data_IF_806471801906
#
_entry.id   IF_806471801906
#
_cell.length_a   1.000
_cell.length_b   1.000
_cell.length_c   1.000
_cell.angle_alpha   90.00
_cell.angle_beta   90.00
_cell.angle_gamma   90.00
#
_symmetry.space_group_name_H-M   'P 1'
#
loop_
_entity.id
_entity.type
_entity.pdbx_description
1 polymer ?
#
# COMPACT_ATOMS: atom_id res chain seq x y z
N UNK A 1 -24.16 4.33 -2.45
CA UNK A 1 -23.79 3.91 -0.92
C UNK A 1 -25.05 3.89 -0.27
N UNK A 2 -25.22 3.15 0.91
CA UNK A 2 -26.66 3.32 1.52
C UNK A 2 -25.75 2.45 2.90
N UNK A 3 -26.36 3.29 4.16
CA UNK A 3 -25.96 2.08 5.29
C UNK A 3 -27.21 2.32 6.10
N UNK A 4 -27.33 1.39 6.77
CA UNK A 4 -28.05 1.45 8.31
C UNK A 4 -27.06 1.18 9.03
N UNK A 5 -27.64 1.65 10.45
CA UNK A 5 -27.18 1.80 11.49
C UNK A 5 -27.98 1.65 12.99
N UNK A 6 -27.68 0.80 13.66
CA UNK A 6 -28.39 0.61 14.55
C UNK A 6 -28.13 0.17 16.27
N UNK A 7 -28.58 0.46 17.36
CA UNK A 7 -27.49 0.18 18.31
C UNK A 7 -26.95 -1.31 18.65
N UNK A 8 -25.51 -1.34 18.87
CA UNK A 8 -25.14 -2.51 18.38
C UNK A 8 -24.75 -3.36 16.84
N UNK A 9 -25.60 -2.77 15.73
CA UNK A 9 -24.63 -3.65 15.10
C UNK A 9 -25.57 -2.62 13.36
N UNK A 10 -24.83 -2.62 12.06
CA UNK A 10 -25.32 -2.04 11.11
C UNK A 10 -24.67 -2.74 9.88
N UNK A 11 -25.43 -2.37 8.86
CA UNK A 11 -25.43 -2.90 7.17
C UNK A 11 -25.04 -1.71 6.08
N UNK A 12 -23.96 -1.96 5.49
CA UNK A 12 -23.82 -1.23 4.37
C UNK A 12 -23.80 -1.39 3.33
N UNK A 13 -24.31 -1.28 1.91
CA UNK A 13 -24.22 -1.46 0.54
C UNK A 13 -23.77 -0.88 -0.19
N UNK A 14 -23.04 -0.85 -1.59
CA UNK A 14 -23.08 -0.21 -3.06
C UNK A 14 -23.28 -0.55 -4.21
N UNK A 15 -23.55 -0.30 -5.21
CA UNK A 15 -23.35 -0.56 -6.62
C UNK A 15 -23.29 0.28 -7.25
N UNK A 16 -22.33 0.11 -8.22
CA UNK A 16 -22.11 0.98 -8.89
C UNK A 16 -21.58 0.41 -10.87
N UNK A 17 -22.23 1.21 -11.72
CA UNK A 17 -21.97 1.13 -12.88
C UNK A 17 -21.14 1.56 -13.72
N UNK A 18 -20.29 1.00 -14.47
CA UNK A 18 -19.77 2.37 -15.41
C UNK A 18 -19.13 1.46 -16.66
N UNK A 19 -19.13 2.61 -17.85
CA UNK A 19 -18.75 2.31 -19.07
C UNK A 19 -17.49 3.56 -19.73
N UNK A 20 -16.63 2.21 -20.31
CA UNK A 20 -15.40 2.91 -20.85
C UNK A 20 -15.10 2.80 -22.16
N UNK A 21 -15.04 3.71 -22.88
CA UNK A 21 -14.42 3.47 -24.49
C UNK A 21 -12.81 3.82 -24.28
N UNK A 22 -12.39 3.34 -25.13
CA UNK A 22 -10.98 3.26 -25.52
C UNK A 22 -10.61 3.36 -27.00
N UNK A 23 -10.18 3.89 -27.49
CA UNK A 23 -9.85 3.60 -29.02
C UNK A 23 -8.56 4.31 -29.54
N UNK A 24 -7.42 4.18 -29.99
CA UNK A 24 -6.08 3.97 -30.20
C UNK A 24 -6.21 4.14 -32.30
N UNK A 25 -5.39 5.04 -32.53
CA UNK A 25 -5.15 4.88 -34.17
C UNK A 25 -3.68 5.34 -34.22
N UNK A 26 -3.05 3.66 -34.55
CA UNK A 26 -1.48 3.69 -35.10
C UNK A 26 -0.85 4.29 -35.68
N UNK A 27 0.66 4.86 -35.10
CA UNK A 27 1.64 5.66 -35.76
C UNK A 27 2.15 5.02 -37.12
N UNK A 28 1.86 3.88 -37.06
CA UNK A 28 2.45 3.32 -38.13
C UNK A 28 1.31 3.00 -39.66
N UNK A 29 -0.10 3.77 -39.19
CA UNK A 29 -1.05 3.64 -40.20
C UNK A 29 -1.32 2.39 -39.84
N UNK A 30 -1.24 1.78 -39.16
CA UNK A 30 -2.34 0.18 -39.03
C UNK A 30 -4.39 1.19 -38.65
N UNK A 31 -4.75 -0.33 -38.22
CA UNK A 31 -6.23 0.12 -38.51
C UNK A 31 -6.78 0.80 -37.32
N UNK A 32 -6.99 1.68 -37.16
CA UNK A 32 -7.84 2.27 -35.67
C UNK A 32 -8.91 0.72 -35.12
N UNK A 33 -7.84 0.85 -33.65
CA UNK A 33 -8.52 -0.08 -32.53
C UNK A 33 -9.80 0.75 -31.09
N UNK A 34 -10.32 0.33 -31.28
CA UNK A 34 -12.08 0.69 -30.59
C UNK A 34 -12.15 -0.43 -29.35
N UNK A 35 -11.97 -0.15 -28.34
CA UNK A 35 -12.27 -1.00 -27.20
C UNK A 35 -13.60 -0.24 -26.39
N UNK A 36 -14.56 -1.68 -26.08
CA UNK A 36 -15.46 -0.52 -24.97
C UNK A 36 -15.70 -1.81 -24.09
N UNK A 37 -15.86 -1.18 -22.72
CA UNK A 37 -16.08 -2.22 -21.28
C UNK A 37 -17.10 -1.35 -20.55
N UNK A 38 -17.41 -2.56 -19.58
CA UNK A 38 -19.25 -2.34 -19.10
C UNK A 38 -18.67 -3.19 -17.76
N UNK A 39 -18.34 -2.31 -16.17
CA UNK A 39 -18.15 -2.72 -15.05
C UNK A 39 -18.87 -2.52 -14.36
N UNK A 40 -19.13 -3.66 -13.47
CA UNK A 40 -20.49 -3.65 -12.31
C UNK A 40 -19.69 -4.13 -11.06
N UNK A 41 -19.60 -3.28 -10.27
CA UNK A 41 -18.91 -3.09 -8.71
C UNK A 41 -20.56 -2.88 -7.92
N UNK A 42 -19.79 -3.72 -6.93
CA UNK A 42 -20.71 -3.75 -5.78
C UNK A 42 -20.66 -4.30 -4.28
N UNK A 43 -20.56 -3.93 -3.45
CA UNK A 43 -19.91 -4.32 -1.84
C UNK A 43 -21.72 -4.34 -0.75
N UNK A 44 -21.16 -5.40 -0.30
CA UNK A 44 -21.92 -5.62 1.28
C UNK A 44 -21.23 -5.81 2.10
N UNK A 45 -21.40 -4.93 3.44
CA UNK A 45 -20.74 -5.05 4.53
C UNK A 45 -22.05 -5.16 6.07
N UNK A 46 -20.90 -5.72 6.84
CA UNK A 46 -21.97 -5.78 8.28
C UNK A 46 -21.17 -5.72 9.49
N UNK A 47 -21.29 -5.11 10.36
CA UNK A 47 -20.60 -4.90 11.62
C UNK A 47 -21.79 -5.35 12.77
N UNK A 48 -21.19 -5.45 13.88
CA UNK A 48 -21.77 -5.16 15.40
C UNK A 48 -20.61 -4.81 16.43
N UNK A 49 -21.37 -4.19 17.01
CA UNK A 49 -20.50 -3.48 18.52
C UNK A 49 -21.35 -4.46 19.77
N UNK A 50 -20.91 -5.64 20.09
CA UNK A 50 -21.02 -6.25 20.86
C UNK A 50 -20.82 -5.62 22.32
N UNK A 51 -19.76 -4.36 22.04
CA UNK A 51 -19.78 -4.13 23.76
C UNK A 51 -19.20 -2.21 22.81
N UNK A 52 -19.48 -1.42 23.93
CA UNK A 52 -19.37 0.23 23.44
C UNK A 52 -17.82 0.52 22.98
N UNK A 53 -17.09 -0.61 23.26
CA UNK A 53 -15.22 -0.68 22.78
C UNK A 53 -14.99 -1.57 21.98
N UNK A 54 -16.09 -2.49 21.43
CA UNK A 54 -15.14 -3.76 20.68
C UNK A 54 -16.51 -3.05 19.50
N UNK A 55 -15.47 -2.86 18.07
CA UNK A 55 -16.48 -3.37 16.84
C UNK A 55 -15.53 -4.33 15.95
N UNK A 56 -16.59 -5.36 15.48
CA UNK A 56 -16.34 -6.19 14.12
C UNK A 56 -17.04 -6.07 13.12
N UNK A 57 -16.54 -5.83 12.14
CA UNK A 57 -16.47 -5.84 10.91
C UNK A 57 -16.76 -7.00 9.76
N UNK A 58 -17.18 -7.26 8.95
CA UNK A 58 -17.27 -8.14 7.72
C UNK A 58 -17.57 -7.41 6.57
N UNK A 59 -16.78 -7.36 5.54
CA UNK A 59 -16.93 -6.99 3.78
C UNK A 59 -16.88 -7.91 2.97
N UNK A 60 -17.90 -7.81 2.04
CA UNK A 60 -18.02 -8.69 0.56
C UNK A 60 -17.77 -7.77 0.01
N UNK A 61 -16.75 -7.50 -1.22
CA UNK A 61 -16.81 -6.69 -2.35
C UNK A 61 -16.41 -7.44 -3.77
N UNK A 62 -16.91 -6.92 -4.65
CA UNK A 62 -16.82 -7.41 -6.63
C UNK A 62 -16.56 -6.29 -7.31
N UNK A 63 -15.36 -6.28 -7.84
CA UNK A 63 -15.24 -4.72 -8.39
C UNK A 63 -14.57 -5.24 -10.04
N UNK A 64 -15.09 -4.66 -10.61
CA UNK A 64 -14.52 -4.54 -12.23
C UNK A 64 -14.02 -3.01 -12.24
N UNK A 65 -12.92 -3.70 -13.42
CA UNK A 65 -11.68 -2.60 -13.92
C UNK A 65 -11.77 -2.90 -15.32
N UNK A 66 -12.04 -1.68 -16.22
CA UNK A 66 -11.56 -1.90 -17.43
C UNK A 66 -9.80 -1.44 -17.59
N UNK A 67 -9.35 -1.97 -18.35
CA UNK A 67 -8.02 -1.98 -19.01
C UNK A 67 -7.59 -0.70 -19.19
N UNK A 68 -6.84 0.14 -19.04
CA UNK A 68 -5.87 1.73 -18.92
C UNK A 68 -5.72 1.74 -20.80
N UNK A 69 -5.10 2.85 -21.12
CA UNK A 69 -4.50 2.57 -22.27
C UNK A 69 -3.17 2.18 -22.48
N UNK A 70 -2.37 2.25 -21.42
CA UNK A 70 -1.30 1.51 -21.28
C UNK A 70 -1.08 0.41 -21.68
N UNK A 71 -2.01 -0.40 -20.68
CA UNK A 71 -1.80 -1.76 -20.64
C UNK A 71 -2.76 -2.56 -21.84
N UNK A 72 -3.51 -2.33 -22.43
CA UNK A 72 -4.01 -1.61 -24.31
C UNK A 72 -3.20 -1.80 -25.37
N UNK A 73 -2.40 -0.69 -25.15
CA UNK A 73 -2.03 0.30 -26.60
C UNK A 73 0.18 0.32 -25.87
N UNK A 74 0.50 0.13 -25.20
CA UNK A 74 2.09 0.68 -24.86
C UNK A 74 2.47 -0.22 -26.15
N UNK A 75 3.22 0.30 -26.60
CA UNK A 75 4.05 0.23 -27.28
C UNK A 75 5.76 0.80 -27.64
N UNK A 76 6.82 0.80 -26.75
CA UNK A 76 7.44 1.56 -26.77
C UNK A 76 8.48 1.07 -25.11
N UNK A 77 9.79 1.96 -25.74
CA UNK A 77 10.55 1.86 -24.62
C UNK A 77 10.29 2.74 -23.52
N UNK A 78 10.35 2.49 -22.27
CA UNK A 78 9.71 2.64 -20.94
C UNK A 78 11.02 3.04 -20.28
N UNK A 79 12.01 4.47 -20.06
CA UNK A 79 13.06 4.75 -19.75
C UNK A 79 13.34 4.67 -18.44
N UNK A 80 12.11 4.78 -17.82
CA UNK A 80 12.42 5.35 -15.91
C UNK A 80 12.62 3.80 -15.69
N UNK A 81 11.96 2.81 -15.74
CA UNK A 81 12.05 1.27 -15.93
C UNK A 81 13.06 0.53 -16.88
N UNK A 82 13.34 1.11 -17.48
CA UNK A 82 14.19 0.17 -18.10
C UNK A 82 14.11 -1.17 -18.89
N UNK A 83 12.58 -0.73 -19.66
CA UNK A 83 12.26 -1.86 -20.33
C UNK A 83 11.36 -1.30 -21.17
N UNK A 84 11.20 -2.68 -22.63
CA UNK A 84 10.02 -2.37 -23.35
C UNK A 84 8.38 -2.80 -23.40
N UNK A 85 7.88 -1.82 -22.93
CA UNK A 85 6.17 -2.61 -22.52
C UNK A 85 5.54 -2.59 -23.83
N UNK A 86 4.91 -3.67 -23.97
CA UNK A 86 4.04 -3.90 -25.16
C UNK A 86 2.54 -4.62 -24.53
N UNK A 87 1.46 -3.70 -25.16
CA UNK A 87 0.01 -3.73 -24.40
C UNK A 87 -0.69 -5.04 -25.28
N UNK A 88 -1.69 -5.15 -24.60
CA UNK A 88 -2.42 -5.98 -25.47
C UNK A 88 -3.64 -5.71 -25.57
N UNK A 89 -3.96 -5.22 -26.92
CA UNK A 89 -5.48 -4.51 -27.41
C UNK A 89 -6.48 -6.16 -27.38
N UNK A 90 -6.47 -6.94 -26.90
CA UNK A 90 -7.37 -8.27 -26.49
C UNK A 90 -7.75 -7.95 -24.78
N UNK A 91 -7.27 -7.48 -24.17
CA UNK A 91 -7.23 -7.94 -22.22
C UNK A 91 -8.81 -7.36 -21.87
N UNK A 92 -9.34 -7.80 -21.65
CA UNK A 92 -11.25 -7.91 -20.57
C UNK A 92 -10.81 -7.21 -19.45
N UNK A 93 -11.90 -7.28 -18.86
CA UNK A 93 -12.34 -6.25 -17.38
C UNK A 93 -10.78 -7.19 -16.48
N UNK A 94 -10.31 -6.44 -15.94
CA UNK A 94 -10.33 -7.37 -14.48
C UNK A 94 -11.28 -7.26 -13.43
N UNK A 95 -11.42 -8.53 -12.61
CA UNK A 95 -12.58 -8.26 -12.26
C UNK A 95 -11.85 -9.08 -10.63
N UNK A 96 -12.22 -8.41 -9.29
CA UNK A 96 -11.52 -9.01 -8.05
C UNK A 96 -12.91 -9.20 -6.94
N UNK A 97 -13.22 -9.98 -6.28
CA UNK A 97 -13.78 -10.54 -5.07
C UNK A 97 -12.73 -10.34 -3.57
N UNK A 98 -12.95 -9.47 -2.65
CA UNK A 98 -12.58 -9.66 -1.56
C UNK A 98 -13.22 -9.72 -0.47
N UNK A 99 -13.18 -10.58 0.41
CA UNK A 99 -13.63 -10.39 1.65
C UNK A 99 -12.56 -10.12 2.51
N UNK A 100 -12.51 -8.90 3.67
CA UNK A 100 -11.95 -8.08 4.37
C UNK A 100 -12.85 -8.83 6.42
N UNK A 101 -11.86 -8.37 7.14
CA UNK A 101 -12.81 -8.69 8.53
C UNK A 101 -11.65 -7.68 8.94
N UNK A 102 -12.71 -6.90 9.85
CA UNK A 102 -11.84 -5.62 10.98
C UNK A 102 -12.38 -5.72 12.42
N UNK A 103 -11.16 -5.51 12.99
CA UNK A 103 -11.16 -5.40 14.31
C UNK A 103 -10.97 -4.12 14.53
N UNK A 104 -12.04 -3.30 15.68
CA UNK A 104 -11.85 -2.21 16.00
C UNK A 104 -11.71 -2.32 18.00
N UNK A 105 -10.97 -2.13 18.43
CA UNK A 105 -11.02 -2.11 19.80
C UNK A 105 -10.33 -0.94 20.78
N UNK A 106 -10.96 -0.36 21.36
CA UNK A 106 -10.70 0.75 22.54
C UNK A 106 -11.02 0.60 23.80
N UNK A 107 -10.23 0.16 24.64
CA UNK A 107 -10.59 0.42 25.90
C UNK A 107 -9.48 0.56 27.32
N UNK A 108 -10.03 1.42 27.92
CA UNK A 108 -8.68 2.05 29.23
C UNK A 108 -7.66 2.62 28.66
N UNK A 109 -6.40 1.86 28.60
CA UNK A 109 -5.08 1.86 28.17
C UNK A 109 -4.76 0.92 27.06
N UNK A 110 -5.87 0.53 26.08
CA UNK A 110 -5.41 -0.63 24.78
C UNK A 110 -5.99 -0.34 24.00
N UNK A 111 -5.72 0.35 22.79
CA UNK A 111 -6.48 0.89 21.34
C UNK A 111 -5.61 -0.51 20.59
N UNK A 112 -6.80 -1.23 19.88
CA UNK A 112 -5.92 -1.95 18.62
C UNK A 112 -6.96 -1.79 17.85
N UNK A 113 -6.44 -1.69 16.31
CA UNK A 113 -6.59 -2.26 15.31
C UNK A 113 -6.47 -3.14 14.19
N UNK A 114 -7.22 -4.23 13.64
CA UNK A 114 -6.43 -5.23 12.77
C UNK A 114 -7.35 -5.05 11.51
N UNK A 115 -6.97 -5.47 10.47
CA UNK A 115 -7.45 -5.77 8.79
C UNK A 115 -7.05 -6.93 8.44
N UNK A 116 -7.67 -7.61 8.00
CA UNK A 116 -7.32 -8.86 7.56
C UNK A 116 -8.36 -9.11 6.01
N UNK A 117 -7.66 -9.67 5.39
CA UNK A 117 -8.23 -9.50 3.76
C UNK A 117 -7.77 -10.87 3.08
N UNK A 118 -8.51 -11.01 1.95
CA UNK A 118 -8.31 -11.95 1.31
C UNK A 118 -9.31 -11.45 0.00
N UNK A 119 -8.52 -11.70 -1.17
CA UNK A 119 -8.72 -11.36 -3.06
C UNK A 119 -8.63 -12.25 -3.30
N UNK A 120 -9.80 -12.83 -4.91
CA UNK A 120 -9.37 -13.35 -5.44
C UNK A 120 -9.81 -12.76 -7.07
N UNK A 121 -8.73 -12.55 -7.96
CA UNK A 121 -8.84 -11.89 -9.32
C UNK A 121 -9.00 -13.37 -10.46
N UNK A 122 -10.13 -12.66 -11.26
CA UNK A 122 -10.40 -13.09 -12.40
C UNK A 122 -9.92 -12.14 -13.50
N UNK A 123 -8.96 -12.33 -14.04
CA UNK A 123 -8.37 -11.41 -15.17
C UNK A 123 -7.50 -10.41 -14.62
N UNK A 124 -6.25 -10.65 -14.05
CA UNK A 124 -5.45 -9.77 -13.06
C UNK A 124 -4.78 -9.35 -14.52
N UNK A 125 -4.67 -7.98 -14.49
CA UNK A 125 -3.65 -7.71 -15.65
C UNK A 125 -2.13 -7.72 -14.99
N UNK A 126 -1.40 -8.29 -15.60
CA UNK A 126 -0.33 -8.67 -15.16
C UNK A 126 0.87 -8.23 -16.09
N UNK A 127 2.39 -7.89 -15.87
CA UNK A 127 3.49 -7.28 -16.69
C UNK A 127 4.12 -8.25 -16.50
N UNK A 128 4.76 -9.33 -17.79
CA UNK A 128 5.27 -10.63 -17.61
C UNK A 128 6.67 -10.06 -18.89
N UNK A 129 7.54 -10.07 -18.99
CA UNK A 129 8.84 -10.74 -19.45
C UNK A 129 8.52 -11.78 -20.68
N UNK A 130 8.85 -11.68 -22.04
CA UNK A 130 8.60 -11.74 -22.68
C UNK A 130 9.78 -13.32 -23.15
N UNK A 131 10.71 -12.72 -22.75
CA UNK A 131 11.77 -13.23 -22.99
C UNK A 131 12.62 -12.99 -24.05
N UNK A 132 12.33 -11.83 -24.80
CA UNK A 132 12.72 -11.44 -25.98
C UNK A 132 13.41 -9.73 -25.15
N UNK A 133 13.70 -9.37 -26.51
CA UNK A 133 14.76 -7.69 -26.20
C UNK A 133 15.20 -7.13 -27.13
N UNK A 134 14.81 -5.72 -26.96
CA UNK A 134 14.81 -4.72 -27.69
C UNK A 134 16.00 -3.82 -27.54
N UNK A 135 16.62 -3.43 -28.91
CA UNK A 135 18.39 -2.89 -29.17
C UNK A 135 17.38 -1.45 -29.61
N UNK A 136 18.15 -0.59 -28.59
CA UNK A 136 17.57 1.12 -29.08
C UNK A 136 19.21 1.16 -28.84
N UNK A 137 20.14 1.91 -29.83
CA UNK A 137 21.18 2.38 -29.45
C UNK A 137 22.17 1.69 -29.28
N UNK A 138 22.23 0.71 -29.28
CA UNK A 138 23.17 -0.46 -29.38
C UNK A 138 23.10 -0.88 -27.49
N UNK A 139 22.26 -0.56 -26.62
CA UNK A 139 21.31 -0.70 -25.39
C UNK A 139 20.08 -1.86 -25.73
N UNK A 140 20.57 -3.16 -24.87
CA UNK A 140 19.66 -4.13 -24.67
C UNK A 140 18.29 -3.83 -23.44
N UNK A 141 17.07 -3.55 -24.01
CA UNK A 141 16.19 -4.03 -23.28
C UNK A 141 15.11 -4.60 -23.12
N UNK A 142 14.64 -5.86 -21.92
CA UNK A 142 13.78 -6.73 -22.17
C UNK A 142 12.71 -6.61 -22.15
N UNK A 143 11.82 -7.02 -22.82
CA UNK A 143 10.52 -6.73 -23.39
C UNK A 143 9.67 -7.20 -22.41
N UNK A 144 8.61 -6.58 -21.98
CA UNK A 144 7.42 -7.07 -21.35
C UNK A 144 6.19 -6.78 -21.58
N UNK A 145 5.63 -7.35 -21.60
CA UNK A 145 4.05 -7.55 -22.39
C UNK A 145 2.97 -8.09 -21.10
N UNK A 146 1.54 -6.90 -21.07
CA UNK A 146 0.71 -7.02 -20.29
C UNK A 146 -0.34 -8.55 -20.66
N UNK A 147 -0.36 -9.01 -19.88
CA UNK A 147 -1.35 -10.43 -19.80
C UNK A 147 -2.32 -10.67 -18.69
N UNK A 148 -3.36 -11.46 -18.86
CA UNK A 148 -4.40 -11.38 -18.31
C UNK A 148 -3.95 -13.30 -17.44
N UNK A 149 -4.22 -12.72 -15.82
CA UNK A 149 -4.01 -14.36 -14.80
C UNK A 149 -4.97 -14.14 -14.12
N UNK A 150 -5.09 -15.74 -13.42
CA UNK A 150 -5.80 -15.57 -12.12
C UNK A 150 -4.90 -14.75 -11.15
N UNK A 151 -5.28 -14.11 -10.02
CA UNK A 151 -4.05 -14.21 -8.88
C UNK A 151 -5.15 -14.39 -8.26
N UNK A 152 -4.53 -14.72 -6.44
CA UNK A 152 -4.56 -14.30 -5.17
C UNK A 152 -4.31 -13.57 -4.29
N UNK A 153 -4.56 -12.70 -3.73
CA UNK A 153 -4.06 -11.83 -2.20
C UNK A 153 -3.94 -12.44 -1.00
N UNK A 154 -3.96 -11.77 -0.16
CA UNK A 154 -4.18 -12.04 1.49
C UNK A 154 -3.01 -11.45 1.86
N UNK A 155 -3.56 -10.99 3.08
CA UNK A 155 -2.23 -9.96 4.07
C UNK A 155 -3.48 -9.46 5.26
N UNK A 156 -2.75 -8.81 6.16
CA UNK A 156 -3.34 -8.11 7.21
C UNK A 156 -2.56 -6.86 7.51
N UNK A 157 -3.03 -5.58 8.27
CA UNK A 157 -2.58 -4.88 9.08
C UNK A 157 -2.61 -4.61 10.23
N UNK A 158 -2.09 -4.47 11.52
CA UNK A 158 -2.56 -4.46 13.09
C UNK A 158 -2.09 -3.07 13.24
N UNK A 159 -2.37 -2.63 14.24
CA UNK A 159 -1.84 -1.18 14.98
C UNK A 159 -2.39 -1.72 16.48
N UNK A 160 -1.76 -1.11 17.29
CA UNK A 160 -2.35 -1.50 18.83
C UNK A 160 -0.90 -0.12 19.65
N UNK A 161 -1.92 0.41 20.33
CA UNK A 161 -1.11 1.04 21.50
C UNK A 161 -1.98 0.99 22.60
N UNK A 162 -0.81 1.13 23.72
CA UNK A 162 -0.94 0.41 25.65
C UNK A 162 -0.34 1.72 26.09
N UNK A 163 -1.15 2.43 27.10
CA UNK A 163 -0.58 3.52 28.08
C UNK A 163 0.18 2.95 28.92
N UNK A 164 1.47 2.66 28.94
CA UNK A 164 2.45 2.44 30.02
C UNK A 164 2.25 3.15 31.24
N UNK A 165 2.01 4.50 31.22
CA UNK A 165 1.86 5.03 32.46
C UNK A 165 1.03 6.45 31.74
N UNK A 166 0.27 6.99 32.81
CA UNK A 166 -0.04 8.58 32.71
C UNK A 166 -0.02 9.17 34.46
N UNK A 167 0.37 10.66 33.74
CA UNK A 167 -0.17 10.96 35.36
C UNK A 167 0.13 12.97 34.92
N UNK A 168 -1.15 13.67 35.07
CA UNK A 168 -1.35 14.71 34.70
C UNK A 168 -1.71 14.97 33.05
N UNK A 169 -1.01 15.51 32.82
CA UNK A 169 -0.81 15.70 31.15
C UNK A 169 0.07 15.60 30.56
N UNK A 170 0.74 13.90 31.07
CA UNK A 170 1.93 13.20 30.62
C UNK A 170 1.41 11.71 30.45
N UNK A 171 1.82 11.42 29.46
CA UNK A 171 1.94 9.75 29.13
C UNK A 171 2.93 9.43 28.39
N UNK A 172 3.16 7.98 28.70
CA UNK A 172 4.01 7.18 27.85
C UNK A 172 3.28 6.29 27.19
N UNK A 173 3.39 6.11 25.99
CA UNK A 173 3.08 4.52 25.51
C UNK A 173 3.95 3.61 24.55
N UNK A 174 3.96 2.88 24.58
CA UNK A 174 4.43 2.04 23.86
C UNK A 174 2.73 1.76 22.59
N UNK A 175 3.60 1.39 21.77
CA UNK A 175 2.46 1.28 20.12
C UNK A 175 3.59 0.38 19.45
N UNK A 176 2.84 -0.23 18.55
CA UNK A 176 3.02 -1.37 17.56
C UNK A 176 2.44 -1.72 16.00
N UNK A 177 2.82 -1.66 15.12
CA UNK A 177 2.26 -2.10 13.48
C UNK A 177 2.85 -2.90 13.29
N UNK A 178 2.19 -3.73 12.49
CA UNK A 178 2.70 -5.03 11.37
C UNK A 178 1.60 -5.17 10.10
N UNK A 179 2.43 -5.15 8.65
CA UNK A 179 1.67 -5.64 8.17
C UNK A 179 2.51 -6.76 7.35
N UNK A 180 1.76 -7.29 6.34
CA UNK A 180 1.88 -8.87 6.01
C UNK A 180 1.22 -8.89 4.42
N UNK A 181 1.60 -8.81 2.93
CA UNK A 181 0.61 -9.47 1.93
C UNK A 181 1.73 -10.51 1.17
N UNK A 182 0.56 -11.70 1.07
CA UNK A 182 1.14 -12.46 0.37
C UNK A 182 0.16 -12.58 -1.06
N UNK A 183 0.68 -12.73 -2.39
CA UNK A 183 0.45 -12.79 -3.53
C UNK A 183 0.89 -13.84 -4.32
N UNK A 184 -0.11 -14.27 -5.19
CA UNK A 184 0.24 -15.23 -6.20
C UNK A 184 -0.78 -15.10 -7.78
N UNK A 185 -0.14 -15.05 -8.75
CA UNK A 185 -0.67 -15.23 -9.69
C UNK A 185 -0.40 -16.91 -10.59
N UNK A 186 -1.21 -17.36 -11.56
CA UNK A 186 -1.49 -18.48 -12.32
C UNK A 186 0.26 -18.59 -13.10
N UNK A 187 0.63 -17.30 -12.79
CA UNK A 187 2.24 -17.11 -13.70
C UNK A 187 3.57 -17.23 -12.38
N UNK A 188 3.30 -17.63 -11.09
CA UNK A 188 3.67 -17.36 -10.11
C UNK A 188 3.83 -16.53 -9.15
N UNK A 189 4.60 -16.07 -8.05
CA UNK A 189 4.42 -14.67 -7.67
C UNK A 189 4.12 -13.26 -7.98
N UNK A 190 3.16 -12.75 -7.48
CA UNK A 190 3.02 -11.12 -7.89
C UNK A 190 4.51 -10.55 -8.18
N UNK A 191 4.49 -9.80 -8.80
CA UNK A 191 5.67 -9.02 -8.75
C UNK A 191 5.62 -7.72 -7.94
N UNK A 192 6.63 -7.28 -7.00
CA UNK A 192 6.84 -5.95 -6.39
C UNK A 192 5.71 -5.95 -4.79
N UNK A 193 5.74 -7.31 -4.47
CA UNK A 193 5.16 -7.37 -3.40
C UNK A 193 6.04 -7.24 -2.22
N UNK A 194 5.68 -6.09 -1.33
CA UNK A 194 6.30 -5.57 0.08
C UNK A 194 6.80 -6.96 1.00
N UNK A 195 7.73 -7.14 1.67
CA UNK A 195 7.78 -7.86 2.98
C UNK A 195 7.21 -7.67 3.58
N UNK A 196 7.02 -8.56 4.86
CA UNK A 196 6.67 -8.62 6.29
C UNK A 196 7.59 -6.66 6.67
N UNK A 197 6.34 -6.39 7.78
CA UNK A 197 6.97 -5.18 8.09
C UNK A 197 6.38 -5.22 9.59
N UNK A 198 7.16 -4.36 10.67
CA UNK A 198 6.57 -4.50 12.20
C UNK A 198 7.70 -3.04 12.68
N UNK A 199 7.06 -2.54 13.22
CA UNK A 199 7.22 -1.33 13.75
C UNK A 199 6.80 -1.01 15.62
N UNK A 200 7.51 -0.65 15.70
CA UNK A 200 7.57 -0.62 17.68
C UNK A 200 7.91 0.96 17.69
N UNK A 201 7.20 1.65 18.70
CA UNK A 201 7.33 2.89 19.54
C UNK A 201 7.27 3.45 20.99
N UNK A 202 7.83 4.20 21.46
CA UNK A 202 7.88 4.59 22.58
C UNK A 202 7.23 5.96 22.83
N UNK A 203 5.92 6.23 22.76
CA UNK A 203 5.80 7.68 22.66
C UNK A 203 5.35 8.36 23.91
N UNK A 204 6.42 9.58 24.21
CA UNK A 204 5.75 10.14 25.16
C UNK A 204 5.03 11.59 24.92
N UNK A 205 4.19 11.53 25.20
CA UNK A 205 3.44 12.94 25.10
C UNK A 205 3.26 14.29 26.35
N UNK A 206 3.57 14.80 26.35
CA UNK A 206 3.11 15.94 27.65
C UNK A 206 3.53 17.95 27.14
N UNK A 207 2.87 18.66 28.35
CA UNK A 207 3.26 20.06 27.70
C UNK A 207 4.39 20.23 28.89
N UNK A 208 5.31 20.94 27.83
CA UNK A 208 5.39 21.34 26.58
C UNK A 208 5.93 20.42 25.52
N UNK A 209 6.44 19.19 25.97
CA UNK A 209 7.24 18.16 24.97
C UNK A 209 6.84 17.41 24.57
N UNK A 210 6.92 16.88 23.47
CA UNK A 210 6.45 15.23 22.75
C UNK A 210 7.48 14.53 22.41
N UNK A 211 8.17 13.55 22.98
CA UNK A 211 9.11 12.67 21.71
C UNK A 211 8.60 11.09 21.39
N UNK A 212 9.29 10.74 20.15
CA UNK A 212 8.77 9.95 19.66
C UNK A 212 10.28 8.37 19.83
N UNK A 213 10.46 7.31 20.13
CA UNK A 213 11.59 6.25 19.57
C UNK A 213 10.64 5.59 18.83
N UNK A 214 11.17 5.55 17.89
CA UNK A 214 11.07 4.12 16.34
C UNK A 214 11.93 3.38 16.34
N UNK A 215 11.60 2.07 16.34
CA UNK A 215 11.93 0.78 15.93
C UNK A 215 11.01 0.10 14.35
N UNK A 216 11.70 0.20 13.12
CA UNK A 216 11.06 -0.16 12.24
C UNK A 216 11.82 -1.27 11.72
N UNK A 217 11.41 -2.57 12.21
CA UNK A 217 11.80 -4.05 10.93
C UNK A 217 11.41 -3.97 9.51
N UNK A 218 11.98 -4.46 8.87
CA UNK A 218 11.35 -4.79 7.46
C UNK A 218 11.94 -6.12 7.29
N UNK A 219 11.34 -7.13 6.71
CA UNK A 219 11.70 -8.35 6.32
C UNK A 219 12.65 -8.08 4.98
N UNK A 220 13.32 -9.61 5.10
CA UNK A 220 13.97 -9.90 3.74
C UNK A 220 12.95 -10.36 2.51
N UNK A 221 12.76 -10.15 0.99
CA UNK A 221 11.48 -10.36 0.32
C UNK A 221 12.37 -11.41 -1.06
N UNK A 222 12.08 -12.31 -0.56
CA UNK A 222 12.74 -13.90 -1.66
C UNK A 222 11.77 -14.29 -2.19
N UNK A 223 10.37 -14.06 -2.22
CA UNK A 223 9.65 -14.61 -3.10
C UNK A 223 8.80 -13.91 -4.31
N UNK A 224 10.34 -13.97 -5.42
CA UNK A 224 10.69 -12.88 -6.60
C UNK A 224 9.29 -13.73 -7.58
N UNK A 225 8.79 -12.00 -8.62
CA UNK A 225 8.45 -12.64 -9.86
C UNK A 225 9.83 -12.62 -10.81
N UNK A 226 9.57 -13.15 -11.83
CA UNK A 226 10.24 -13.38 -12.88
C UNK A 226 11.00 -11.82 -13.78
N UNK A 227 12.46 -11.80 -13.35
CA UNK A 227 13.12 -10.77 -13.28
C UNK A 227 13.20 -9.27 -12.12
N UNK A 228 12.64 -10.03 -10.91
CA UNK A 228 12.94 -9.62 -9.98
C UNK A 228 14.28 -9.92 -9.07
N UNK A 229 15.00 -9.30 -8.04
CA UNK A 229 16.16 -9.27 -7.46
C UNK A 229 15.28 -9.61 -6.48
N UNK A 230 16.28 -10.45 -5.14
CA UNK A 230 15.81 -10.26 -4.02
C UNK A 230 16.13 -8.85 -3.02
N UNK A 231 15.77 -8.80 -1.94
CA UNK A 231 15.77 -7.42 -0.94
C UNK A 231 16.30 -7.95 -0.03
N UNK A 232 17.47 -7.52 0.64
CA UNK A 232 17.58 -7.37 2.23
C UNK A 232 16.47 -7.07 2.83
N UNK A 233 16.68 -7.67 4.61
CA UNK A 233 16.01 -6.92 5.37
C UNK A 233 16.70 -5.80 5.85
N UNK A 234 16.27 -5.15 6.37
CA UNK A 234 16.11 -3.89 7.39
C UNK A 234 15.85 -3.30 8.33
N UNK A 235 16.40 -2.44 9.17
CA UNK A 235 16.09 -1.80 10.56
C UNK A 235 16.23 -0.50 10.79
N UNK A 236 15.02 0.48 10.69
CA UNK A 236 15.46 1.59 10.90
C UNK A 236 15.24 2.27 12.55
N UNK A 237 16.41 2.93 12.89
CA UNK A 237 15.64 3.87 14.01
C UNK A 237 15.73 5.04 13.93
N UNK A 238 15.06 5.62 14.22
CA UNK A 238 14.29 6.72 14.30
C UNK A 238 14.09 7.49 15.66
N UNK A 239 14.08 8.77 15.61
CA UNK A 239 13.92 9.64 17.00
C UNK A 239 13.29 10.82 16.28
N UNK A 240 11.63 11.46 16.91
CA UNK A 240 11.36 12.85 16.82
C UNK A 240 11.46 13.25 17.91
N UNK A 241 11.04 14.90 18.17
CA UNK A 241 10.66 15.56 18.99
C UNK A 241 10.16 16.67 18.77
N UNK A 242 8.65 17.07 19.70
CA UNK A 242 8.08 18.42 18.88
C UNK A 242 8.18 19.26 20.79
N UNK A 243 8.66 20.96 20.77
CA UNK A 243 8.89 21.49 21.52
C UNK A 243 7.50 22.38 21.25
N UNK A 244 6.52 22.74 22.49
CA UNK A 244 5.52 23.79 22.50
C UNK A 244 5.91 24.89 23.39
N UNK A 245 7.13 25.96 22.59
CA UNK A 245 7.52 26.84 24.13
C UNK A 245 6.01 27.92 24.80
N UNK A 246 5.22 27.97 24.15
CA UNK A 246 4.42 28.61 24.13
C UNK A 246 3.16 28.24 24.85
N UNK A 247 2.09 28.90 25.63
CA UNK A 247 0.91 27.83 25.92
C UNK A 247 -0.18 28.90 25.55
N UNK A 248 -0.02 30.09 25.15
CA UNK A 248 -0.76 31.27 24.64
C UNK A 248 -1.11 31.19 22.96
N UNK A 249 0.17 30.45 22.15
CA UNK A 249 0.44 30.69 20.90
C UNK A 249 0.80 29.44 20.64
N UNK A 250 -0.06 29.09 19.40
CA UNK A 250 0.61 27.71 18.41
C UNK A 250 1.63 27.99 18.23
N UNK A 251 2.92 27.56 18.44
CA UNK A 251 4.16 27.88 18.15
C UNK A 251 4.21 26.40 18.53
N UNK A 252 5.34 25.53 17.36
CA UNK A 252 5.72 24.78 17.65
C UNK A 252 7.43 24.20 17.03
N UNK A 253 8.08 23.54 17.76
CA UNK A 253 10.09 23.55 17.63
C UNK A 253 9.86 21.90 17.24
N UNK A 254 9.80 21.31 15.92
CA UNK A 254 10.74 20.26 15.81
C UNK A 254 11.52 19.48 15.47
N UNK A 255 12.68 18.89 15.82
CA UNK A 255 13.54 17.66 15.28
C UNK A 255 13.37 16.05 15.16
N UNK A 256 13.40 15.65 13.93
CA UNK A 256 13.21 14.57 13.99
C UNK A 256 14.61 13.92 13.10
N UNK A 257 15.33 12.71 13.92
CA UNK A 257 16.37 11.93 13.35
C UNK A 257 15.52 10.81 12.75
N UNK A 258 16.14 10.45 11.48
CA UNK A 258 15.56 9.27 10.46
C UNK A 258 17.00 8.76 9.99
N UNK A 259 16.96 6.98 10.57
CA UNK A 259 17.93 6.41 10.26
C UNK A 259 18.95 6.43 10.71
N UNK A 260 18.81 6.65 12.06
CA UNK A 260 19.94 7.28 13.05
C UNK A 260 21.40 6.27 12.84
N UNK A 261 21.11 4.97 12.51
CA UNK A 261 21.87 4.36 12.23
C UNK A 261 22.72 3.75 11.38
N UNK A 262 22.43 5.11 10.36
CA UNK A 262 22.98 4.96 8.80
C UNK A 262 23.08 3.42 7.97
N UNK A 263 21.80 3.01 7.76
CA UNK A 263 21.42 2.01 7.23
C UNK A 263 20.92 1.50 6.15
N UNK A 264 21.70 0.80 5.21
CA UNK A 264 21.40 0.96 3.75
C UNK A 264 19.68 0.16 3.64
N UNK A 265 19.01 0.94 3.12
CA UNK A 265 17.84 0.25 3.18
C UNK A 265 17.29 0.58 1.60
N UNK A 266 16.41 -0.63 1.07
CA UNK A 266 15.88 -0.47 -0.30
C UNK A 266 14.53 -1.09 -0.21
N UNK A 267 13.51 -0.40 -0.82
CA UNK A 267 12.53 -0.56 -0.92
C UNK A 267 12.56 -1.66 -2.11
N UNK A 268 11.61 -2.80 -1.71
CA UNK A 268 11.40 -3.88 -2.66
C UNK A 268 10.61 -3.97 -3.78
N UNK A 269 9.59 -3.01 -3.49
CA UNK A 269 8.52 -2.59 -3.85
C UNK A 269 8.85 -1.09 -5.30
N UNK A 270 10.11 -0.81 -5.13
CA UNK A 270 11.11 0.65 -5.68
C UNK A 270 11.32 -0.12 -7.04
N UNK A 271 11.13 0.74 -8.27
CA UNK A 271 11.75 0.74 -9.50
C UNK A 271 13.09 0.43 -9.48
N UNK A 272 13.09 1.69 -8.52
CA UNK A 272 14.87 1.64 -8.27
C UNK A 272 15.88 1.22 -7.44
N UNK A 273 14.80 0.46 -6.80
CA UNK A 273 15.57 -0.75 -5.77
C UNK A 273 17.44 -0.78 -5.80
N UNK A 274 17.55 -1.17 -7.08
CA UNK A 274 18.87 -1.71 -7.48
C UNK A 274 19.58 -0.51 -7.33
N UNK A 275 19.26 0.85 -7.93
CA UNK A 275 20.04 1.61 -8.10
C UNK A 275 20.32 2.43 -7.09
N UNK A 276 19.58 2.96 -6.22
CA UNK A 276 18.39 3.89 -5.40
C UNK A 276 18.01 3.59 -3.84
N UNK A 277 18.71 3.60 -3.08
CA UNK A 277 18.56 2.80 -1.48
C UNK A 277 17.94 4.35 -0.88
N UNK A 278 17.06 4.14 -0.09
CA UNK A 278 16.67 4.60 0.86
C UNK A 278 17.91 6.16 1.35
N UNK A 279 17.23 7.16 1.56
CA UNK A 279 18.18 8.43 2.11
C UNK A 279 18.82 7.32 3.55
N UNK A 280 19.90 7.22 3.60
CA UNK A 280 20.82 7.54 4.98
C UNK A 280 20.57 7.99 6.16
N UNK A 281 21.43 8.18 7.11
CA UNK A 281 21.32 9.26 8.40
C UNK A 281 20.99 10.74 7.95
N UNK A 282 19.65 11.19 8.13
CA UNK A 282 19.00 12.45 7.73
C UNK A 282 18.11 13.11 9.45
N UNK A 283 18.34 14.22 9.33
CA UNK A 283 18.34 15.60 10.34
C UNK A 283 17.72 16.33 9.44
N UNK A 284 15.99 16.72 10.59
CA UNK A 284 15.21 17.71 10.04
C UNK A 284 14.49 18.88 11.35
N UNK A 285 14.41 19.92 11.28
CA UNK A 285 14.55 20.96 12.05
C UNK A 285 14.14 21.58 11.50
N UNK A 286 12.22 22.18 12.41
CA UNK A 286 11.70 23.16 11.79
C UNK A 286 10.68 23.58 12.76
N UNK A 287 10.19 24.56 12.48
CA UNK A 287 9.03 25.55 13.28
C UNK A 287 7.41 25.55 12.46
N UNK A 288 6.82 25.48 13.30
CA UNK A 288 4.92 25.73 13.08
C UNK A 288 4.31 26.86 13.81
N UNK A 289 4.03 27.80 13.08
CA UNK A 289 2.85 28.73 13.65
C UNK A 289 1.75 28.70 13.04
N UNK A 290 0.83 28.38 13.74
CA UNK A 290 -0.40 29.11 13.64
C UNK A 290 -1.32 30.04 13.94
N UNK A 291 -1.99 30.97 13.15
CA UNK A 291 -2.59 32.19 13.35
C UNK A 291 -3.79 32.13 13.52
#
# INVERSE_FOLDING_TARGET
>A
IQRLDRDGWGLEGGLRYDRRSLAADPLDGGARVDRSFNNWSGSAAAFIRPTHNLFLGLSLAHNERAPSEVELFADGLHIATAVYETGDATLDNEKVTTLEGTVHYDAGKFRGDLHVYASKYDGFIDERATGATFIDDGEEFPIFQFTQTGAEFRGFEAEASYELWSSGDRALSLEGAADYVHADTDLGPAARIPPYSVTGRLAWTSTPFDATFEVRHVGEQDRLAEYELGTDGYTLVNLSGVWRPFSDRNVAVFAEGHNLTDEEAREHVSFLKDIAPLPGRNLRVGVSYRF
#
